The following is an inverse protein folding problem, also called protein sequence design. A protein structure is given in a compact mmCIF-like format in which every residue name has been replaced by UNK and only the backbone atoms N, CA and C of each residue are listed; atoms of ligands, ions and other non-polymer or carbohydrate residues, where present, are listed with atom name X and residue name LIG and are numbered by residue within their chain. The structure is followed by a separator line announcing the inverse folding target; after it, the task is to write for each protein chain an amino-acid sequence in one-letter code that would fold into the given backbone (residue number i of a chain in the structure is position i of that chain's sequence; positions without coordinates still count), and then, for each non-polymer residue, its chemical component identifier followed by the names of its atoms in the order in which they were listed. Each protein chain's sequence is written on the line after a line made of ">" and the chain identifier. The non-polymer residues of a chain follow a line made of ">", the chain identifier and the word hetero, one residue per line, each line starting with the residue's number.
data_IF_735339946038
#
_entry.id   IF_735339946038
#
_cell.length_a   1.000
_cell.length_b   1.000
_cell.length_c   1.000
_cell.angle_alpha   90.00
_cell.angle_beta   90.00
_cell.angle_gamma   90.00
#
_symmetry.space_group_name_H-M   'P 1'
#
loop_
_entity.id
_entity.type
_entity.pdbx_description
1 polymer ?
#
# COMPACT_ATOMS: atom_id res chain seq x y z
N UNK A 1 -16.38 -20.95 -13.97
CA UNK A 1 -15.81 -19.75 -13.69
C UNK A 1 -15.85 -18.70 -14.71
N UNK A 2 -15.45 -19.15 -16.26
CA UNK A 2 -15.27 -18.40 -17.09
C UNK A 2 -16.43 -17.34 -17.66
N UNK A 3 -17.57 -17.93 -17.56
CA UNK A 3 -18.92 -17.61 -17.70
C UNK A 3 -19.62 -16.15 -16.34
N UNK A 4 -19.06 -16.69 -15.61
CA UNK A 4 -18.99 -15.46 -14.42
C UNK A 4 -18.46 -14.54 -14.86
N UNK A 5 -16.93 -14.78 -15.09
CA UNK A 5 -16.14 -13.97 -15.59
C UNK A 5 -16.43 -12.42 -16.53
N UNK A 6 -17.06 -13.22 -17.68
CA UNK A 6 -17.47 -12.42 -18.80
C UNK A 6 -18.70 -12.12 -18.58
N UNK A 7 -19.19 -12.27 -17.54
CA UNK A 7 -20.70 -11.11 -17.15
C UNK A 7 -20.57 -10.34 -16.27
N UNK A 8 -18.77 -10.30 -15.67
CA UNK A 8 -18.20 -9.33 -14.75
C UNK A 8 -18.82 -9.74 -13.48
N UNK A 9 -19.53 -10.67 -13.12
CA UNK A 9 -20.29 -11.39 -11.50
C UNK A 9 -18.95 -10.93 -10.33
N UNK A 10 -17.16 -10.77 -10.33
CA UNK A 10 -16.46 -10.80 -9.36
C UNK A 10 -15.99 -9.44 -9.82
N UNK A 11 -17.07 -7.95 -10.25
CA UNK A 11 -16.53 -6.87 -10.28
C UNK A 11 -15.55 -6.60 -11.21
N UNK A 12 -15.38 -5.34 -10.71
CA UNK A 12 -14.52 -4.09 -12.11
C UNK A 12 -13.53 -3.77 -11.70
N UNK A 13 -12.51 -3.56 -12.12
CA UNK A 13 -11.33 -2.63 -11.94
C UNK A 13 -11.47 -1.43 -11.32
N UNK A 14 -11.09 -1.24 -10.11
CA UNK A 14 -11.03 0.33 -9.55
C UNK A 14 -10.58 1.75 -10.16
N UNK A 15 -9.29 0.94 -10.51
CA UNK A 15 -8.20 1.82 -12.23
C UNK A 15 -9.24 2.12 -12.86
N UNK A 16 -9.26 3.88 -13.25
CA UNK A 16 -9.77 4.51 -13.87
C UNK A 16 -9.46 4.20 -15.52
N UNK A 17 -8.15 3.88 -15.57
CA UNK A 17 -7.71 3.66 -16.88
C UNK A 17 -7.70 1.92 -16.90
N UNK A 18 -8.30 1.50 -16.39
CA UNK A 18 -8.59 0.29 -16.76
C UNK A 18 -9.68 0.02 -17.76
N UNK A 19 -10.73 1.11 -17.80
CA UNK A 19 -12.44 1.42 -18.37
C UNK A 19 -13.01 0.45 -17.47
N UNK A 20 -12.99 0.34 -16.52
CA UNK A 20 -14.18 -0.96 -15.38
C UNK A 20 -13.72 -2.39 -16.29
N UNK A 21 -12.45 -2.55 -16.37
CA UNK A 21 -12.22 -4.18 -16.66
C UNK A 21 -12.64 -5.09 -15.59
N UNK A 22 -13.54 -6.64 -16.62
CA UNK A 22 -13.69 -7.57 -15.39
C UNK A 22 -12.75 -8.21 -14.38
N UNK A 23 -13.13 -8.33 -13.50
CA UNK A 23 -11.43 -9.10 -12.04
C UNK A 23 -11.87 -10.58 -12.30
N UNK A 24 -11.10 -11.10 -11.64
CA UNK A 24 -11.01 -12.36 -11.06
C UNK A 24 -10.92 -12.60 -9.83
N UNK A 25 -11.58 -13.64 -8.49
CA UNK A 25 -11.05 -13.57 -7.35
C UNK A 25 -9.76 -14.65 -7.58
N UNK A 26 -8.56 -13.97 -6.66
CA UNK A 26 -7.86 -14.94 -6.47
C UNK A 26 -7.51 -14.48 -4.84
N UNK A 27 -6.46 -16.10 -4.20
CA UNK A 27 -6.28 -16.33 -3.07
C UNK A 27 -4.31 -15.71 -3.29
N UNK A 28 -4.00 -15.19 -2.24
CA UNK A 28 -2.98 -14.70 -1.72
C UNK A 28 -2.16 -15.80 -1.56
N UNK A 29 -2.49 -17.17 -0.93
CA UNK A 29 -2.21 -18.15 -0.06
C UNK A 29 -3.13 -19.17 -0.39
N UNK A 30 -2.54 -20.14 -0.45
CA UNK A 30 -3.09 -21.48 -0.47
C UNK A 30 -4.06 -22.23 0.41
N UNK A 31 -3.17 -21.86 2.13
CA UNK A 31 -3.21 -22.26 2.97
C UNK A 31 -4.58 -21.71 3.75
N UNK A 32 -5.37 -22.19 4.05
CA UNK A 32 -6.64 -21.95 5.10
C UNK A 32 -6.19 -20.42 6.43
N UNK A 33 -7.27 -19.44 6.20
CA UNK A 33 -7.33 -18.97 7.67
C UNK A 33 -5.85 -17.79 7.55
N UNK A 34 -5.57 -17.98 6.42
CA UNK A 34 -4.08 -16.81 6.49
C UNK A 34 -4.67 -15.82 5.54
N UNK A 35 -5.52 -15.36 4.64
CA UNK A 35 -6.02 -14.24 4.00
C UNK A 35 -7.48 -14.45 3.53
N UNK A 36 -8.18 -13.39 3.20
CA UNK A 36 -9.58 -13.41 2.86
C UNK A 36 -9.23 -13.53 1.16
N UNK A 37 -10.26 -13.37 0.27
CA UNK A 37 -10.47 -13.24 -0.80
C UNK A 37 -10.01 -11.98 -1.77
N UNK A 38 -9.10 -11.49 -2.69
CA UNK A 38 -9.00 -10.55 -2.97
C UNK A 38 -9.42 -10.70 -4.29
N UNK A 39 -8.99 -9.45 -5.50
CA UNK A 39 -9.91 -9.71 -6.74
C UNK A 39 -8.73 -9.36 -7.60
N UNK A 40 -8.10 -10.18 -8.40
CA UNK A 40 -7.17 -9.68 -9.69
C UNK A 40 -7.66 -8.86 -10.64
N UNK A 41 -6.79 -8.26 -11.45
CA UNK A 41 -7.02 -7.27 -12.47
C UNK A 41 -6.20 -7.70 -14.05
N UNK A 42 -6.81 -8.69 -14.48
CA UNK A 42 -5.45 -8.79 -15.97
C UNK A 42 -5.06 -7.71 -16.76
N UNK A 43 -5.62 -6.60 -16.93
CA UNK A 43 -5.59 -5.36 -17.54
C UNK A 43 -4.14 -4.59 -16.89
N UNK A 44 -4.29 -4.43 -16.07
CA UNK A 44 -3.46 -3.90 -14.64
C UNK A 44 -2.47 -4.24 -13.86
N UNK A 45 -2.88 -5.62 -14.15
CA UNK A 45 -1.69 -6.65 -13.14
C UNK A 45 -1.71 -6.28 -11.79
N UNK A 46 -2.70 -6.39 -11.38
CA UNK A 46 -3.12 -5.49 -10.14
C UNK A 46 -3.93 -6.54 -9.27
N UNK A 47 -3.37 -5.96 -7.64
CA UNK A 47 -4.82 -7.36 -6.64
C UNK A 47 -5.20 -6.21 -5.96
N UNK A 48 -6.90 -6.26 -5.82
CA UNK A 48 -7.91 -5.30 -5.24
C UNK A 48 -8.62 -6.15 -4.20
N UNK A 49 -8.96 -5.09 -2.77
CA UNK A 49 -9.79 -5.77 -2.04
C UNK A 49 -11.37 -5.77 -2.79
N UNK A 50 -12.13 -7.06 -2.49
CA UNK A 50 -13.79 -6.66 -2.56
C UNK A 50 -13.95 -5.50 -2.45
N UNK A 51 -14.86 -4.62 -3.21
CA UNK A 51 -15.61 -3.42 -2.57
C UNK A 51 -16.83 -4.07 -1.83
N UNK A 52 -17.62 -5.14 -1.70
CA UNK A 52 -18.82 -5.57 -1.12
C UNK A 52 -18.05 -6.26 0.63
N UNK A 53 -18.22 -5.69 1.87
CA UNK A 53 -18.24 -6.30 3.16
C UNK A 53 -18.29 -7.73 3.39
N UNK A 54 -19.19 -8.37 2.35
CA UNK A 54 -19.78 -9.67 2.14
C UNK A 54 -18.80 -10.83 1.84
N UNK A 55 -17.90 -10.31 0.85
CA UNK A 55 -17.26 -10.72 0.27
C UNK A 55 -15.82 -10.94 0.96
N UNK A 56 -15.70 -9.64 2.24
CA UNK A 56 -14.89 -9.78 2.67
C UNK A 56 -14.23 -10.98 4.11
N UNK A 57 -15.25 -11.85 4.02
CA UNK A 57 -15.29 -12.94 5.40
C UNK A 57 -14.79 -14.29 4.75
N UNK A 58 -14.97 -14.45 3.46
CA UNK A 58 -14.82 -15.45 2.50
C UNK A 58 -13.12 -15.48 2.49
N UNK A 59 -12.28 -17.13 3.01
CA UNK A 59 -11.46 -17.04 2.69
C UNK A 59 -10.88 -17.33 0.87
N UNK A 60 -9.55 -16.69 0.93
CA UNK A 60 -9.14 -16.50 -0.44
C UNK A 60 -8.56 -18.18 -1.09
N UNK A 61 -7.83 -19.21 -0.13
CA UNK A 61 -7.55 -20.27 0.02
C UNK A 61 -8.59 -20.78 -1.17
N UNK A 62 -10.04 -20.90 -0.96
CA UNK A 62 -10.70 -21.61 -1.95
C UNK A 62 -10.83 -21.34 -3.03
N UNK A 63 -10.14 -20.23 -3.61
CA UNK A 63 -9.51 -19.88 -5.19
C UNK A 63 -8.50 -20.20 -5.18
N UNK A 64 -7.38 -19.99 -4.35
CA UNK A 64 -5.84 -20.38 -5.29
C UNK A 64 -5.06 -19.21 -5.68
N UNK A 65 -3.61 -19.15 -5.59
CA UNK A 65 -2.91 -18.20 -5.75
C UNK A 65 -3.05 -18.17 -7.60
N UNK A 66 -3.23 -19.68 -7.91
CA UNK A 66 -3.02 -19.90 -9.49
C UNK A 66 -3.94 -19.36 -10.57
N UNK A 67 -5.23 -19.55 -9.98
CA UNK A 67 -6.34 -19.60 -10.71
C UNK A 67 -6.48 -18.63 -11.76
N UNK A 68 -6.15 -17.31 -11.44
CA UNK A 68 -6.11 -15.80 -12.77
C UNK A 68 -5.55 -16.89 -13.76
N UNK A 69 -3.37 -16.89 -13.63
CA UNK A 69 -2.71 -17.44 -14.24
C UNK A 69 -3.34 -18.21 -15.13
N UNK A 70 -3.96 -19.54 -14.06
CA UNK A 70 -4.14 -21.26 -15.32
C UNK A 70 -5.46 -20.61 -16.33
N UNK A 71 -6.47 -19.64 -15.89
CA UNK A 71 -7.40 -18.83 -16.52
C UNK A 71 -7.19 -18.55 -18.05
N UNK A 72 -6.30 -17.98 -18.03
CA UNK A 72 -5.23 -17.35 -18.81
C UNK A 72 -4.40 -17.94 -19.93
N UNK A 73 -3.64 -19.11 -19.15
CA UNK A 73 -3.09 -19.91 -19.90
C UNK A 73 -4.23 -21.39 -20.74
N UNK A 74 -5.41 -21.35 -20.25
CA UNK A 74 -6.20 -22.40 -21.18
C UNK A 74 -6.86 -21.25 -22.31
N UNK A 75 -7.27 -20.09 -22.14
CA UNK A 75 -8.04 -18.84 -22.83
C UNK A 75 -7.05 -18.39 -22.74
N UNK A 76 -6.12 -18.02 -23.84
CA UNK A 76 -5.21 -16.81 -23.63
C UNK A 76 -5.64 -15.86 -24.86
N UNK A 77 -6.70 -16.06 -25.49
CA UNK A 77 -7.52 -15.04 -26.51
C UNK A 77 -8.45 -14.06 -25.43
N UNK A 78 -8.42 -14.24 -24.05
CA UNK A 78 -9.13 -13.42 -23.00
C UNK A 78 -8.51 -12.12 -22.71
N UNK A 79 -7.00 -12.67 -22.80
CA UNK A 79 -5.65 -11.61 -22.06
C UNK A 79 -6.09 -10.44 -22.45
N UNK A 80 -6.60 -9.12 -21.93
CA UNK A 80 -6.67 -7.79 -22.09
C UNK A 80 -5.70 -7.07 -22.81
N UNK A 81 -5.08 -6.40 -23.77
CA UNK A 81 -4.12 -5.36 -24.16
C UNK A 81 -4.02 -4.65 -22.71
N UNK A 82 -2.48 -4.63 -22.08
CA UNK A 82 -2.13 -3.78 -21.12
C UNK A 82 -2.67 -2.08 -21.69
N UNK A 83 -2.82 -1.03 -20.49
CA UNK A 83 -3.06 -0.25 -20.27
C UNK A 83 -1.62 0.45 -20.34
N UNK A 84 -1.11 1.45 -21.34
CA UNK A 84 -0.06 2.28 -21.65
C UNK A 84 -0.34 3.46 -21.18
N UNK A 85 -1.64 3.97 -20.38
CA UNK A 85 -2.37 5.22 -20.05
C UNK A 85 -1.72 5.45 -18.23
N UNK A 86 -0.68 6.16 -17.76
CA UNK A 86 -0.84 6.54 -16.36
C UNK A 86 -1.37 7.94 -16.45
N UNK A 87 -1.75 8.09 -14.83
CA UNK A 87 -2.36 9.18 -14.38
C UNK A 87 -1.02 10.51 -14.39
N UNK A 88 -1.72 11.41 -15.40
CA UNK A 88 -0.67 12.92 -15.05
C UNK A 88 -1.29 13.84 -14.49
N UNK A 89 -0.64 14.05 -13.17
CA UNK A 89 -1.07 15.06 -11.90
C UNK A 89 -0.85 16.28 -12.68
N UNK A 90 -2.12 17.29 -12.62
CA UNK A 90 -2.01 18.44 -13.48
C UNK A 90 -2.96 19.70 -12.37
N UNK A 91 -2.16 20.50 -12.07
CA UNK A 91 -2.14 21.97 -11.76
C UNK A 91 -2.59 23.17 -12.38
N UNK A 92 -3.49 23.60 -12.58
CA UNK A 92 -3.95 24.83 -13.40
C UNK A 92 -3.78 24.06 -14.77
N UNK A 93 -4.04 23.09 -15.08
CA UNK A 93 -3.28 22.62 -16.60
C UNK A 93 -1.96 22.02 -16.71
N UNK A 94 -1.02 22.90 -16.05
CA UNK A 94 0.43 22.45 -16.03
C UNK A 94 0.71 21.05 -14.92
N UNK A 95 1.16 20.14 -15.91
CA UNK A 95 1.90 19.22 -15.69
C UNK A 95 2.75 19.20 -14.10
N UNK A 96 2.97 18.86 -12.84
CA UNK A 96 3.96 18.74 -12.17
C UNK A 96 4.97 18.21 -12.51
N UNK A 97 5.79 19.30 -12.12
CA UNK A 97 7.58 19.04 -12.40
C UNK A 97 7.78 18.29 -11.89
N UNK A 98 9.36 17.06 -12.02
CA UNK A 98 9.68 15.91 -11.16
C UNK A 98 10.53 16.40 -9.76
N UNK A 99 10.73 17.43 -9.85
CA UNK A 99 11.17 18.05 -8.69
C UNK A 99 10.62 18.13 -7.93
N UNK A 100 9.32 18.72 -8.26
CA UNK A 100 8.35 18.92 -7.26
C UNK A 100 8.09 17.60 -6.20
N UNK A 101 7.77 16.34 -7.03
CA UNK A 101 7.60 15.37 -6.38
C UNK A 101 9.28 14.32 -5.47
N UNK A 102 10.17 15.10 -6.04
CA UNK A 102 11.53 14.84 -5.15
C UNK A 102 11.62 15.76 -3.75
N UNK A 103 10.78 16.94 -3.58
CA UNK A 103 10.58 18.03 -2.54
C UNK A 103 9.66 17.27 -1.18
N UNK A 104 8.40 17.07 -1.47
CA UNK A 104 7.60 15.90 -0.59
C UNK A 104 8.49 15.05 -0.32
N UNK A 105 9.28 13.92 -0.55
CA UNK A 105 10.21 12.74 -0.44
C UNK A 105 10.91 13.62 0.22
N UNK A 106 11.96 14.09 0.12
CA UNK A 106 12.85 14.85 1.20
C UNK A 106 12.43 15.63 2.60
N UNK A 107 10.90 16.45 1.99
CA UNK A 107 10.61 16.99 3.11
C UNK A 107 9.99 16.62 4.34
N UNK A 108 9.45 14.45 4.15
CA UNK A 108 8.95 13.67 4.56
C UNK A 108 10.42 13.05 4.81
N UNK A 109 11.02 12.72 4.70
CA UNK A 109 12.73 12.10 5.37
C UNK A 109 12.93 13.36 6.38
N UNK A 110 13.11 14.48 6.00
CA UNK A 110 13.42 15.62 7.15
C UNK A 110 12.69 14.92 8.12
N UNK A 111 11.50 15.86 8.13
CA UNK A 111 10.54 15.37 9.33
C UNK A 111 10.78 14.10 9.95
N UNK A 112 11.33 12.80 9.60
CA UNK A 112 11.16 11.79 10.22
C UNK A 112 12.82 11.98 11.27
N UNK A 113 13.42 12.34 10.73
CA UNK A 113 14.61 12.89 11.19
C UNK A 113 14.80 13.48 12.21
N UNK A 114 14.07 14.83 12.02
CA UNK A 114 14.00 15.56 13.19
C UNK A 114 12.97 15.16 14.54
N UNK A 115 11.96 14.19 14.01
CA UNK A 115 11.54 13.50 15.10
C UNK A 115 12.56 12.24 15.48
N UNK A 116 12.78 11.66 15.28
CA UNK A 116 14.01 10.80 15.27
C UNK A 116 15.06 11.50 16.61
N UNK A 117 15.75 12.79 16.39
CA UNK A 117 16.72 13.71 17.15
C UNK A 117 15.76 14.23 17.99
N UNK A 118 14.60 14.44 18.15
CA UNK A 118 13.79 14.57 19.53
C UNK A 118 13.91 13.89 20.48
N UNK A 119 13.35 12.13 19.80
CA UNK A 119 13.64 11.35 20.62
C UNK A 119 14.50 10.77 21.17
N UNK A 120 15.77 10.89 20.72
CA UNK A 120 17.25 10.92 21.56
C UNK A 120 17.74 12.04 22.24
N UNK A 121 17.23 13.13 21.89
CA UNK A 121 17.36 14.35 22.96
C UNK A 121 16.67 13.95 24.33
N UNK A 122 15.36 12.98 24.22
CA UNK A 122 14.38 12.88 25.55
C UNK A 122 14.93 12.22 26.28
N UNK A 123 16.03 10.92 25.80
CA UNK A 123 16.31 10.17 26.80
C UNK A 123 17.69 10.73 27.63
N UNK A 124 18.23 11.36 27.27
CA UNK A 124 19.21 12.43 27.84
C UNK A 124 19.10 13.45 28.94
N UNK A 125 18.13 13.44 29.71
CA UNK A 125 18.23 14.78 30.97
C UNK A 125 18.59 13.98 32.01
N UNK A 126 20.02 14.25 32.14
CA UNK A 126 20.74 14.26 33.55
C UNK A 126 20.35 15.60 34.41
N UNK A 127 19.34 14.58 35.40
CA UNK A 127 18.62 15.33 36.81
C UNK A 127 20.06 16.48 37.25
N UNK A 128 20.12 17.37 37.38
CA UNK A 128 20.76 18.38 37.80
C UNK A 128 20.42 18.40 39.75
N UNK A 129 21.25 17.97 40.36
CA UNK A 129 21.14 18.21 41.71
C UNK A 129 21.82 19.39 42.11
N UNK A 130 20.96 20.60 42.27
CA UNK A 130 21.90 21.69 43.05
C UNK A 130 23.04 21.88 44.51
N UNK A 131 23.17 22.15 44.24
CA UNK A 131 24.38 23.25 45.33
C UNK A 131 24.45 22.79 46.53
N UNK A 132 26.13 22.89 47.66
CA UNK A 132 26.26 24.59 47.76
C UNK A 132 27.57 24.62 48.46
N UNK A 133 28.64 25.27 48.09
CA UNK A 133 29.55 25.76 48.39
C UNK A 133 29.53 26.71 49.70
N UNK A 134 30.19 26.21 50.26
CA UNK A 134 30.75 27.55 51.58
C UNK A 134 30.32 28.01 53.14
N UNK A 135 31.66 27.27 53.82
CA UNK A 135 31.55 28.22 55.09
C UNK A 135 33.25 27.18 55.64
N UNK A 136 34.39 28.29 55.61
CA UNK A 136 35.69 28.73 56.52
C UNK A 136 35.28 28.25 58.24
N UNK A 137 35.98 27.18 58.76
CA UNK A 137 36.42 27.62 60.18
C UNK A 137 37.64 27.09 60.55
N UNK A 138 38.93 27.61 60.19
CA UNK A 138 40.06 26.96 61.01
C UNK A 138 39.54 26.61 62.44
N UNK A 139 40.38 25.71 63.59
CA UNK A 139 40.87 25.24 64.77
C UNK A 139 41.87 24.55 64.77
N UNK A 140 43.10 24.10 65.51
CA UNK A 140 43.66 23.16 66.72
C UNK A 140 43.93 22.00 66.16
#
# INVERSE_FOLDING_TARGET
>A
MLEKYKNCDFGRCPRVHCHLHALLPIGLHDMPRQSTVKLYCPKCEDIYNPKSSRHSSIDGAYFGSSFPGMLFQVYPQLAPSKSSERYVPKIFGFKIHESAKLARWQDKQRMLMEERLKDDSSTHNPTNTTNNNGSVTKTT
#
